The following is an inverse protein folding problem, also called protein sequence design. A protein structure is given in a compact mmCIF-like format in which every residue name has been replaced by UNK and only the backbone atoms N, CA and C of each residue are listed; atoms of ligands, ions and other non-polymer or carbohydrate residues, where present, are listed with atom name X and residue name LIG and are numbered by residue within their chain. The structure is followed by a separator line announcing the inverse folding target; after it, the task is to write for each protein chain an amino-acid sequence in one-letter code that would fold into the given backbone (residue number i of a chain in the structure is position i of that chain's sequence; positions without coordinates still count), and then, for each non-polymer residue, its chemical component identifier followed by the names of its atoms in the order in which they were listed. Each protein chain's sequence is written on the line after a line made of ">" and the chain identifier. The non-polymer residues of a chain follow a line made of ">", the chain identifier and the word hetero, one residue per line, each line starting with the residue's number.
data_IF_331366487920
#
_entry.id   IF_331366487920
#
_cell.length_a   1.000
_cell.length_b   1.000
_cell.length_c   1.000
_cell.angle_alpha   90.00
_cell.angle_beta   90.00
_cell.angle_gamma   90.00
#
_symmetry.space_group_name_H-M   'P 1'
#
loop_
_entity.id
_entity.type
_entity.pdbx_description
1 polymer ?
2 polymer ?
3 polymer ?
4 polymer ?
5 polymer ?
6 polymer ?
7 non-polymer ?
8 non-polymer ?
9 water ?
#
loop_
_entity_poly.entity_id
_entity_poly.type
_entity_poly.pdbx_seq_one_letter_code
_entity_poly.pdbx_strand_id
3 'polydeoxyribonucleotide' '(DT)(DT)(DA)(DG)(DG)(DA)(DT)(DC)(DC)(DT)(DT)(DC)(DA)(DA)' ?
4 'polydeoxyribonucleotide' '(DT)(DC)(DT)(DG)(DC)(DC)(DT)(DT)(DT)(DT)(DT)(DT)(DG)(DA)' ?
5 'polydeoxyribonucleotide' '(DA)(DA)(DA)(DA)(DG)(DG)(DC)(DA)(DG)(DA)' ?
6 'polydeoxyribonucleotide' '(DA)(DG)(DG)(DA)(DT)(DC)(DC)(DT)(DA)(DA)' ?
#
# COMPACT_ATOMS: atom_id res chain seq x y z
N UNK A 1 -4.46 8.13 -25.99
CA UNK A 1 -5.67 7.32 -26.35
C UNK A 1 -5.35 5.83 -26.56
N UNK A 2 -5.35 5.08 -25.48
CA UNK A 2 -4.40 4.00 -25.28
C UNK A 2 -3.06 4.66 -25.12
N UNK A 3 -3.02 5.57 -24.16
CA UNK A 3 -1.79 6.04 -23.59
C UNK A 3 -0.88 4.87 -23.27
N UNK A 4 0.40 5.09 -23.54
CA UNK A 4 1.46 4.12 -23.24
C UNK A 4 2.12 4.55 -21.93
N UNK A 5 2.09 3.66 -20.94
CA UNK A 5 2.70 3.93 -19.63
C UNK A 5 4.13 3.36 -19.49
N UNK A 6 4.96 4.08 -18.75
CA UNK A 6 6.37 3.74 -18.64
C UNK A 6 6.62 2.69 -17.58
N UNK A 7 7.68 1.92 -17.78
CA UNK A 7 7.94 0.72 -16.99
C UNK A 7 8.12 1.04 -15.49
N UNK A 8 8.95 2.02 -15.15
CA UNK A 8 9.33 2.20 -13.73
C UNK A 8 8.15 2.77 -12.97
N UNK A 9 7.33 3.55 -13.67
CA UNK A 9 6.06 4.07 -13.15
C UNK A 9 5.13 2.90 -12.81
N UNK A 10 4.87 2.03 -13.78
CA UNK A 10 4.01 0.84 -13.59
C UNK A 10 4.52 -0.06 -12.48
N UNK A 11 5.84 -0.19 -12.36
CA UNK A 11 6.34 -1.09 -11.31
C UNK A 11 6.06 -0.51 -9.92
N UNK A 12 6.40 0.76 -9.72
CA UNK A 12 6.17 1.40 -8.45
C UNK A 12 4.66 1.39 -8.16
N UNK A 13 3.86 1.71 -9.17
CA UNK A 13 2.43 1.91 -8.96
C UNK A 13 1.78 0.58 -8.67
N UNK A 14 2.25 -0.48 -9.35
CA UNK A 14 1.76 -1.82 -9.05
C UNK A 14 1.90 -2.17 -7.55
N UNK A 15 3.11 -1.96 -7.00
CA UNK A 15 3.39 -2.04 -5.55
C UNK A 15 2.39 -1.24 -4.72
N UNK A 16 2.25 0.03 -5.09
CA UNK A 16 1.42 0.93 -4.30
C UNK A 16 -0.05 0.49 -4.34
N UNK A 17 -0.48 -0.01 -5.49
CA UNK A 17 -1.86 -0.48 -5.65
C UNK A 17 -2.08 -1.78 -4.88
N UNK A 18 -1.11 -2.69 -4.93
CA UNK A 18 -1.21 -3.91 -4.11
C UNK A 18 -1.35 -3.51 -2.64
N UNK A 19 -0.77 -2.36 -2.26
CA UNK A 19 -0.95 -1.86 -0.86
C UNK A 19 -2.26 -1.13 -0.59
N UNK A 20 -2.41 0.07 -1.16
CA UNK A 20 -3.49 0.97 -0.75
C UNK A 20 -4.59 1.06 -1.82
N UNK A 21 -4.49 0.28 -2.89
CA UNK A 21 -5.48 0.37 -3.96
C UNK A 21 -6.60 -0.65 -3.89
N UNK A 22 -7.59 -0.53 -4.78
CA UNK A 22 -8.68 -1.49 -4.77
C UNK A 22 -9.17 -1.63 -6.19
N UNK A 23 -9.41 -2.86 -6.64
CA UNK A 23 -9.99 -3.11 -7.95
C UNK A 23 -11.33 -3.78 -7.70
N UNK A 24 -12.37 -3.08 -8.12
CA UNK A 24 -13.72 -3.31 -7.61
C UNK A 24 -14.65 -3.55 -8.79
N UNK A 25 -15.46 -4.60 -8.69
CA UNK A 25 -16.55 -4.82 -9.64
C UNK A 25 -17.86 -4.88 -8.88
N UNK A 26 -18.88 -4.19 -9.38
CA UNK A 26 -20.21 -4.15 -8.71
C UNK A 26 -21.34 -4.41 -9.71
N UNK A 27 -22.45 -4.92 -9.17
CA UNK A 27 -23.72 -5.10 -9.90
C UNK A 27 -24.67 -4.17 -9.17
N UNK A 28 -25.15 -3.13 -9.86
CA UNK A 28 -25.97 -2.10 -9.21
C UNK A 28 -27.39 -2.23 -9.74
N UNK A 29 -28.35 -2.47 -8.86
CA UNK A 29 -29.74 -2.66 -9.26
C UNK A 29 -30.12 -1.34 -9.86
N UNK A 30 -30.81 -1.42 -10.99
CA UNK A 30 -31.22 -0.20 -11.62
C UNK A 30 -32.26 -0.52 -12.69
N UNK A 31 -33.48 -0.09 -12.41
CA UNK A 31 -34.66 -0.57 -13.11
C UNK A 31 -34.63 -0.06 -14.54
N UNK A 32 -33.77 0.91 -14.83
CA UNK A 32 -33.84 1.46 -16.18
C UNK A 32 -32.82 0.84 -17.12
N UNK A 33 -32.04 -0.10 -16.61
CA UNK A 33 -31.15 -0.91 -17.45
C UNK A 33 -31.82 -2.17 -17.98
N UNK A 34 -31.37 -2.54 -19.17
CA UNK A 34 -31.82 -3.74 -19.90
C UNK A 34 -32.17 -4.94 -19.04
N UNK A 35 -31.26 -5.35 -18.15
CA UNK A 35 -31.57 -6.48 -17.28
C UNK A 35 -31.75 -6.08 -15.81
N UNK A 36 -32.09 -4.80 -15.58
CA UNK A 36 -32.44 -4.27 -14.26
C UNK A 36 -31.21 -4.10 -13.34
N UNK A 37 -30.02 -4.19 -13.95
CA UNK A 37 -28.78 -3.96 -13.22
C UNK A 37 -27.71 -3.42 -14.15
N UNK A 38 -26.83 -2.62 -13.59
CA UNK A 38 -25.73 -2.00 -14.31
C UNK A 38 -24.49 -2.63 -13.71
N UNK A 39 -23.56 -3.04 -14.58
CA UNK A 39 -22.23 -3.39 -14.17
C UNK A 39 -21.31 -2.18 -14.04
N UNK A 40 -20.64 -2.04 -12.90
CA UNK A 40 -19.72 -0.93 -12.70
C UNK A 40 -18.33 -1.43 -12.32
N UNK A 41 -17.29 -0.94 -12.99
CA UNK A 41 -15.93 -1.42 -12.71
C UNK A 41 -15.10 -0.24 -12.31
N UNK A 42 -14.36 -0.39 -11.22
CA UNK A 42 -13.62 0.77 -10.70
C UNK A 42 -12.20 0.39 -10.30
N UNK A 43 -11.25 1.24 -10.67
CA UNK A 43 -9.92 1.17 -10.07
C UNK A 43 -9.78 2.36 -9.09
N UNK A 44 -9.36 2.11 -7.87
CA UNK A 44 -9.43 3.13 -6.83
C UNK A 44 -8.13 3.09 -6.04
N UNK A 45 -7.59 4.25 -5.68
CA UNK A 45 -6.45 4.33 -4.76
C UNK A 45 -6.85 5.29 -3.65
N UNK A 46 -6.79 4.82 -2.40
CA UNK A 46 -7.16 5.67 -1.25
C UNK A 46 -5.93 6.26 -0.54
N UNK A 47 -6.08 7.47 0.00
CA UNK A 47 -5.06 8.06 0.83
C UNK A 47 -5.66 9.20 1.65
N UNK A 48 -5.14 9.33 2.86
CA UNK A 48 -5.44 10.45 3.75
C UNK A 48 -5.32 11.76 2.97
N UNK A 49 -6.30 12.65 3.12
CA UNK A 49 -6.37 13.87 2.30
C UNK A 49 -5.14 14.78 2.46
N UNK A 50 -4.48 14.76 3.61
CA UNK A 50 -3.22 15.49 3.68
C UNK A 50 -2.20 15.08 2.58
N UNK A 51 -2.36 13.89 2.01
CA UNK A 51 -1.51 13.37 0.91
C UNK A 51 -2.21 13.30 -0.46
N UNK A 52 -3.21 14.15 -0.62
CA UNK A 52 -4.03 14.16 -1.81
C UNK A 52 -3.17 14.53 -3.03
N UNK A 53 -2.11 15.31 -2.81
CA UNK A 53 -1.17 15.63 -3.90
C UNK A 53 -0.72 14.39 -4.68
N UNK A 54 -0.52 13.29 -3.96
CA UNK A 54 -0.07 12.02 -4.56
C UNK A 54 -1.15 11.47 -5.49
N UNK A 55 -2.42 11.59 -5.08
CA UNK A 55 -3.56 11.18 -5.93
C UNK A 55 -3.79 12.09 -7.13
N UNK A 56 -3.72 13.40 -6.90
CA UNK A 56 -3.80 14.39 -8.00
C UNK A 56 -2.75 14.10 -9.06
N UNK A 57 -1.52 13.85 -8.64
CA UNK A 57 -0.46 13.42 -9.57
C UNK A 57 -0.85 12.19 -10.38
N UNK A 58 -1.56 11.23 -9.77
CA UNK A 58 -2.01 10.08 -10.53
C UNK A 58 -2.96 10.42 -11.70
N UNK A 59 -3.81 11.41 -11.50
CA UNK A 59 -4.56 11.98 -12.63
C UNK A 59 -3.63 12.42 -13.76
N UNK A 60 -2.55 13.12 -13.43
CA UNK A 60 -1.67 13.58 -14.50
C UNK A 60 -0.97 12.38 -15.15
N UNK A 61 -0.51 11.44 -14.33
CA UNK A 61 0.28 10.31 -14.82
C UNK A 61 -0.58 9.37 -15.63
N UNK A 62 -1.76 9.00 -15.11
CA UNK A 62 -2.58 8.07 -15.86
C UNK A 62 -3.28 8.80 -17.00
N UNK A 63 -3.52 10.09 -16.79
CA UNK A 63 -4.02 10.96 -17.87
C UNK A 63 -5.55 10.99 -17.94
N UNK A 64 -6.21 10.25 -17.05
CA UNK A 64 -7.69 10.22 -16.91
C UNK A 64 -8.06 9.95 -15.46
N UNK A 65 -9.34 10.02 -15.13
CA UNK A 65 -9.83 9.67 -13.79
C UNK A 65 -9.88 10.91 -12.93
N UNK A 66 -10.26 10.79 -11.65
CA UNK A 66 -10.43 12.03 -10.90
C UNK A 66 -10.25 11.71 -9.41
N UNK A 67 -10.12 12.75 -8.58
CA UNK A 67 -9.96 12.55 -7.15
C UNK A 67 -11.16 13.15 -6.38
N UNK A 68 -11.61 12.44 -5.35
CA UNK A 68 -12.81 12.88 -4.57
C UNK A 68 -12.36 12.79 -3.13
N UNK A 69 -12.75 13.77 -2.31
CA UNK A 69 -12.59 13.69 -0.84
C UNK A 69 -13.84 13.23 -0.13
N UNK A 70 -13.63 12.53 0.96
CA UNK A 70 -14.71 11.87 1.65
C UNK A 70 -14.28 11.63 3.10
N UNK A 71 -14.85 12.41 4.02
CA UNK A 71 -14.37 12.44 5.41
C UNK A 71 -12.92 12.90 5.48
N UNK A 72 -12.04 12.07 6.05
CA UNK A 72 -10.65 12.46 6.27
C UNK A 72 -9.73 11.89 5.16
N UNK A 73 -10.33 11.23 4.19
CA UNK A 73 -9.54 10.58 3.14
C UNK A 73 -9.97 11.01 1.73
N UNK A 74 -9.08 10.75 0.78
CA UNK A 74 -9.30 11.04 -0.62
C UNK A 74 -9.17 9.78 -1.48
N UNK A 75 -9.77 9.78 -2.66
CA UNK A 75 -9.67 8.63 -3.53
C UNK A 75 -9.46 9.08 -4.95
N UNK A 76 -8.42 8.54 -5.59
CA UNK A 76 -8.35 8.47 -7.04
C UNK A 76 -9.24 7.36 -7.57
N UNK A 77 -9.96 7.70 -8.63
CA UNK A 77 -10.98 6.85 -9.20
C UNK A 77 -10.89 6.86 -10.72
N UNK A 78 -10.89 5.65 -11.27
CA UNK A 78 -10.95 5.49 -12.73
C UNK A 78 -11.98 4.42 -13.02
N UNK A 79 -13.03 4.81 -13.74
CA UNK A 79 -14.14 3.91 -14.04
C UNK A 79 -14.47 3.85 -15.53
N UNK A 80 -13.90 4.77 -16.31
CA UNK A 80 -14.19 4.84 -17.75
C UNK A 80 -13.59 3.63 -18.48
N UNK A 81 -14.42 2.87 -19.18
CA UNK A 81 -14.15 1.49 -19.56
C UNK A 81 -12.89 1.43 -20.44
N UNK A 82 -12.84 2.25 -21.46
CA UNK A 82 -11.74 2.06 -22.42
C UNK A 82 -10.36 2.41 -21.84
N UNK A 83 -10.18 3.60 -21.24
CA UNK A 83 -8.91 3.81 -20.57
C UNK A 83 -8.61 2.85 -19.40
N UNK A 84 -9.65 2.37 -18.72
CA UNK A 84 -9.41 1.50 -17.56
C UNK A 84 -8.82 0.21 -18.09
N UNK A 85 -9.37 -0.28 -19.19
CA UNK A 85 -8.87 -1.52 -19.81
C UNK A 85 -7.41 -1.32 -20.25
N UNK A 86 -7.14 -0.17 -20.87
CA UNK A 86 -5.77 0.12 -21.32
C UNK A 86 -4.77 0.16 -20.16
N UNK A 87 -5.15 0.86 -19.09
CA UNK A 87 -4.32 0.96 -17.90
C UNK A 87 -4.10 -0.39 -17.17
N UNK A 88 -5.17 -1.13 -16.90
CA UNK A 88 -5.02 -2.42 -16.23
C UNK A 88 -4.22 -3.43 -17.08
N UNK A 89 -4.40 -3.37 -18.39
CA UNK A 89 -3.59 -4.18 -19.30
C UNK A 89 -2.09 -4.04 -19.06
N UNK A 90 -1.64 -2.80 -18.98
CA UNK A 90 -0.25 -2.49 -18.74
C UNK A 90 0.20 -2.66 -17.29
N UNK A 91 -0.70 -2.43 -16.34
CA UNK A 91 -0.34 -2.61 -14.92
C UNK A 91 -0.28 -4.07 -14.50
N UNK A 92 -1.21 -4.89 -15.01
CA UNK A 92 -1.38 -6.30 -14.57
C UNK A 92 -0.10 -7.16 -14.45
N UNK A 93 0.80 -7.09 -15.44
CA UNK A 93 2.01 -7.92 -15.37
C UNK A 93 2.79 -7.71 -14.06
N UNK A 94 2.66 -6.54 -13.44
CA UNK A 94 3.51 -6.25 -12.28
C UNK A 94 2.80 -6.39 -10.92
N UNK A 95 1.49 -6.57 -10.93
CA UNK A 95 0.70 -6.81 -9.73
C UNK A 95 0.97 -8.17 -9.09
N UNK A 96 0.98 -8.26 -7.76
CA UNK A 96 1.26 -9.56 -7.09
C UNK A 96 0.07 -10.03 -6.26
N UNK A 97 -0.55 -9.10 -5.55
CA UNK A 97 -1.75 -9.41 -4.77
C UNK A 97 -3.06 -9.19 -5.51
N UNK A 98 -3.09 -8.25 -6.46
CA UNK A 98 -4.36 -7.91 -7.12
C UNK A 98 -4.36 -8.24 -8.61
N UNK A 99 -3.44 -9.10 -9.02
CA UNK A 99 -3.35 -9.53 -10.43
C UNK A 99 -4.61 -10.24 -10.93
N UNK A 100 -5.15 -11.14 -10.14
CA UNK A 100 -6.34 -11.85 -10.58
C UNK A 100 -7.55 -10.93 -10.77
N UNK A 101 -7.76 -10.00 -9.84
CA UNK A 101 -8.89 -9.10 -9.97
C UNK A 101 -8.70 -8.26 -11.23
N UNK A 102 -7.47 -7.80 -11.48
CA UNK A 102 -7.22 -6.95 -12.65
C UNK A 102 -7.60 -7.74 -13.92
N UNK A 103 -7.20 -9.02 -13.97
CA UNK A 103 -7.49 -9.82 -15.16
C UNK A 103 -8.95 -10.18 -15.36
N UNK A 104 -9.65 -10.40 -14.25
CA UNK A 104 -11.10 -10.54 -14.28
C UNK A 104 -11.78 -9.27 -14.77
N UNK A 105 -11.31 -8.12 -14.32
CA UNK A 105 -11.86 -6.86 -14.84
C UNK A 105 -11.68 -6.77 -16.33
N UNK A 106 -10.50 -7.16 -16.81
CA UNK A 106 -10.30 -7.09 -18.26
C UNK A 106 -11.24 -8.01 -19.00
N UNK A 107 -11.47 -9.20 -18.44
CA UNK A 107 -12.29 -10.20 -19.11
C UNK A 107 -13.72 -9.67 -19.17
N UNK A 108 -14.15 -9.09 -18.06
CA UNK A 108 -15.48 -8.51 -17.99
C UNK A 108 -15.69 -7.42 -19.05
N UNK A 109 -14.74 -6.46 -19.11
CA UNK A 109 -14.81 -5.37 -20.09
C UNK A 109 -14.91 -5.92 -21.51
N UNK A 110 -14.14 -6.98 -21.82
CA UNK A 110 -14.17 -7.55 -23.18
C UNK A 110 -15.51 -8.19 -23.51
N UNK A 111 -16.24 -8.65 -22.51
CA UNK A 111 -17.53 -9.28 -22.76
C UNK A 111 -18.74 -8.35 -22.72
N UNK A 112 -18.55 -7.09 -22.34
CA UNK A 112 -19.69 -6.23 -22.08
C UNK A 112 -20.61 -6.10 -23.27
N UNK A 113 -20.07 -5.86 -24.49
CA UNK A 113 -20.91 -5.80 -25.68
C UNK A 113 -21.92 -6.93 -25.73
N UNK A 114 -21.45 -8.16 -25.57
CA UNK A 114 -22.33 -9.29 -25.68
C UNK A 114 -23.03 -9.72 -24.40
N UNK A 115 -22.72 -9.09 -23.26
CA UNK A 115 -23.53 -9.21 -22.05
C UNK A 115 -24.89 -8.54 -22.20
N UNK A 116 -24.96 -7.51 -23.02
CA UNK A 116 -26.23 -6.83 -23.25
C UNK A 116 -27.15 -7.65 -24.16
N UNK A 117 -26.74 -8.87 -24.51
CA UNK A 117 -27.38 -9.56 -25.63
C UNK A 117 -28.17 -10.78 -25.18
N UNK A 118 -27.71 -11.41 -24.09
CA UNK A 118 -28.39 -12.57 -23.55
C UNK A 118 -28.43 -12.40 -22.04
N UNK A 119 -29.58 -12.68 -21.41
CA UNK A 119 -29.62 -12.87 -19.97
C UNK A 119 -28.61 -13.91 -19.48
N UNK A 120 -28.42 -15.01 -20.20
CA UNK A 120 -27.54 -16.05 -19.69
C UNK A 120 -26.11 -15.55 -19.71
N UNK A 121 -25.78 -14.77 -20.74
CA UNK A 121 -24.44 -14.20 -20.79
C UNK A 121 -24.27 -13.12 -19.74
N UNK A 122 -25.30 -12.31 -19.52
CA UNK A 122 -25.22 -11.29 -18.49
C UNK A 122 -24.99 -12.00 -17.16
N UNK A 123 -25.70 -13.09 -16.91
CA UNK A 123 -25.50 -13.81 -15.65
C UNK A 123 -24.08 -14.29 -15.47
N UNK A 124 -23.47 -14.81 -16.54
CA UNK A 124 -22.13 -15.38 -16.41
C UNK A 124 -21.07 -14.33 -16.05
N UNK A 125 -21.15 -13.18 -16.71
CA UNK A 125 -20.29 -12.07 -16.37
C UNK A 125 -20.50 -11.65 -14.93
N UNK A 126 -21.75 -11.68 -14.47
CA UNK A 126 -22.05 -11.43 -13.06
C UNK A 126 -21.31 -12.40 -12.13
N UNK A 127 -21.14 -13.67 -12.54
CA UNK A 127 -20.36 -14.58 -11.73
C UNK A 127 -18.89 -14.20 -11.72
N UNK A 128 -18.39 -13.59 -12.80
CA UNK A 128 -17.03 -13.00 -12.74
C UNK A 128 -16.94 -11.85 -11.73
N UNK A 129 -18.01 -11.07 -11.62
CA UNK A 129 -18.04 -10.04 -10.56
C UNK A 129 -17.89 -10.71 -9.18
N UNK A 130 -18.68 -11.76 -8.97
CA UNK A 130 -18.61 -12.54 -7.73
C UNK A 130 -17.19 -12.95 -7.37
N UNK A 131 -16.46 -13.48 -8.35
CA UNK A 131 -15.08 -13.93 -8.15
C UNK A 131 -14.11 -12.82 -7.75
N UNK A 132 -14.33 -11.61 -8.27
CA UNK A 132 -13.47 -10.51 -7.90
C UNK A 132 -13.72 -10.13 -6.43
N UNK A 133 -15.00 -10.09 -6.03
CA UNK A 133 -15.39 -9.74 -4.67
C UNK A 133 -14.85 -10.79 -3.70
N UNK A 134 -14.93 -12.05 -4.10
CA UNK A 134 -14.27 -13.13 -3.35
C UNK A 134 -12.79 -12.88 -3.12
N UNK A 135 -12.05 -12.50 -4.18
CA UNK A 135 -10.63 -12.23 -4.03
C UNK A 135 -10.31 -11.05 -3.10
N UNK A 136 -11.13 -10.02 -3.15
CA UNK A 136 -11.01 -8.81 -2.32
C UNK A 136 -11.39 -9.20 -0.88
N UNK A 137 -11.10 -8.33 0.09
CA UNK A 137 -11.59 -8.53 1.46
C UNK A 137 -13.02 -8.00 1.55
N UNK A 138 -13.96 -8.64 0.86
CA UNK A 138 -15.33 -8.12 0.78
C UNK A 138 -16.05 -8.22 2.13
N UNK A 139 -16.73 -7.15 2.56
CA UNK A 139 -17.42 -7.18 3.87
C UNK A 139 -18.80 -6.51 3.91
N UNK A 140 -19.15 -5.71 2.90
CA UNK A 140 -20.48 -5.04 2.90
C UNK A 140 -21.23 -5.22 1.58
N UNK A 141 -20.91 -6.30 0.84
CA UNK A 141 -21.51 -6.56 -0.48
C UNK A 141 -22.96 -7.02 -0.32
N UNK A 142 -23.84 -6.55 -1.21
CA UNK A 142 -25.27 -6.86 -1.17
C UNK A 142 -25.76 -7.54 -2.46
N UNK A 143 -25.47 -6.93 -3.59
CA UNK A 143 -25.95 -7.45 -4.87
C UNK A 143 -24.96 -8.38 -5.56
N UNK A 144 -25.40 -9.63 -5.77
CA UNK A 144 -24.52 -10.68 -6.25
C UNK A 144 -25.10 -11.31 -7.52
N UNK A 145 -24.40 -12.21 -8.18
CA UNK A 145 -25.03 -12.84 -9.34
C UNK A 145 -26.37 -13.48 -8.96
N UNK A 146 -26.49 -13.93 -7.72
CA UNK A 146 -27.72 -14.60 -7.26
C UNK A 146 -28.90 -13.65 -7.20
N UNK A 147 -28.65 -12.41 -6.77
CA UNK A 147 -29.67 -11.36 -6.80
C UNK A 147 -30.18 -11.24 -8.23
N UNK A 148 -29.24 -11.16 -9.17
CA UNK A 148 -29.58 -11.07 -10.59
C UNK A 148 -30.42 -12.26 -11.07
N UNK A 149 -30.11 -13.45 -10.57
CA UNK A 149 -30.76 -14.67 -11.04
C UNK A 149 -32.31 -14.75 -11.10
N UNK A 150 -33.06 -14.01 -10.29
CA UNK A 150 -34.37 -13.51 -10.78
C UNK A 150 -34.40 -12.03 -11.16
N UNK A 151 -34.74 -11.64 -12.40
CA UNK A 151 -34.45 -12.27 -13.71
C UNK A 151 -35.13 -13.56 -14.18
N UNK A 152 -35.47 -14.44 -13.25
CA UNK A 152 -36.57 -15.36 -13.54
C UNK A 152 -37.83 -14.49 -13.56
N UNK A 153 -37.97 -13.77 -14.68
CA UNK A 153 -39.21 -13.44 -15.40
C UNK A 153 -39.56 -14.49 -16.46
N UNK B 2 26.47 -7.63 2.63
CA UNK B 2 25.44 -6.69 2.04
C UNK B 2 24.94 -7.12 0.65
N UNK B 3 23.82 -7.84 0.63
CA UNK B 3 23.08 -8.11 -0.61
C UNK B 3 22.81 -6.83 -1.40
N UNK B 4 23.01 -6.90 -2.72
CA UNK B 4 22.49 -5.90 -3.65
C UNK B 4 21.17 -6.41 -4.22
N UNK B 5 20.11 -5.61 -4.14
CA UNK B 5 18.82 -6.09 -4.57
C UNK B 5 18.56 -5.64 -6.00
N UNK B 6 17.86 -6.48 -6.75
CA UNK B 6 17.34 -6.14 -8.08
C UNK B 6 16.46 -4.88 -8.14
N UNK B 7 16.77 -4.00 -9.10
CA UNK B 7 16.08 -2.72 -9.27
C UNK B 7 14.56 -2.81 -9.44
N UNK B 8 14.10 -3.78 -10.24
CA UNK B 8 12.67 -3.92 -10.49
C UNK B 8 11.94 -4.40 -9.23
N UNK B 9 12.60 -5.26 -8.45
CA UNK B 9 12.08 -5.63 -7.12
C UNK B 9 11.98 -4.44 -6.17
N UNK B 10 13.02 -3.60 -6.13
CA UNK B 10 13.03 -2.40 -5.29
C UNK B 10 11.97 -1.36 -5.71
N UNK B 11 11.79 -1.20 -7.02
CA UNK B 11 10.74 -0.34 -7.51
C UNK B 11 9.38 -0.79 -6.99
N UNK B 12 9.00 -2.05 -7.23
CA UNK B 12 7.71 -2.60 -6.77
C UNK B 12 7.61 -2.52 -5.23
N UNK B 13 8.65 -2.97 -4.54
CA UNK B 13 8.62 -2.95 -3.08
C UNK B 13 8.46 -1.52 -2.49
N UNK B 14 9.12 -0.54 -3.10
CA UNK B 14 8.99 0.85 -2.65
C UNK B 14 7.52 1.30 -2.69
N UNK B 15 6.83 0.90 -3.76
CA UNK B 15 5.41 1.22 -3.88
C UNK B 15 4.62 0.51 -2.79
N UNK B 16 4.89 -0.79 -2.63
CA UNK B 16 4.22 -1.57 -1.59
C UNK B 16 4.46 -1.03 -0.19
N UNK B 17 5.70 -0.69 0.10
CA UNK B 17 6.04 -0.04 1.37
C UNK B 17 5.35 1.32 1.56
N UNK B 18 5.38 2.18 0.55
CA UNK B 18 4.66 3.44 0.66
C UNK B 18 3.16 3.19 0.96
N UNK B 19 2.59 2.07 0.51
CA UNK B 19 1.22 1.68 0.87
C UNK B 19 1.05 1.05 2.25
N UNK B 20 1.56 -0.18 2.46
CA UNK B 20 1.26 -0.92 3.70
C UNK B 20 2.40 -0.98 4.71
N UNK B 21 3.49 -0.25 4.45
CA UNK B 21 4.71 -0.34 5.27
C UNK B 21 4.80 0.75 6.33
N UNK B 22 5.79 0.65 7.21
CA UNK B 22 5.96 1.64 8.27
C UNK B 22 7.44 1.73 8.56
N UNK B 23 7.99 2.93 8.57
CA UNK B 23 9.33 3.12 9.03
C UNK B 23 9.29 3.86 10.38
N UNK B 24 9.71 3.16 11.43
CA UNK B 24 9.37 3.54 12.81
C UNK B 24 10.64 3.79 13.59
N UNK B 25 10.69 4.89 14.32
CA UNK B 25 11.80 5.12 15.25
C UNK B 25 11.21 5.44 16.61
N UNK B 26 11.79 4.85 17.66
CA UNK B 26 11.26 4.94 19.01
C UNK B 26 12.38 5.24 20.00
N UNK B 27 12.04 6.01 21.03
CA UNK B 27 12.89 6.16 22.22
C UNK B 27 12.21 5.36 23.32
N UNK B 28 12.91 4.45 23.97
CA UNK B 28 12.26 3.67 25.02
C UNK B 28 12.98 3.93 26.34
N UNK B 29 12.22 4.34 27.38
CA UNK B 29 12.88 4.48 28.68
C UNK B 29 13.41 3.12 29.10
N UNK B 30 14.63 3.12 29.65
CA UNK B 30 15.19 1.95 30.29
C UNK B 30 16.38 2.32 31.16
N UNK B 31 16.31 1.96 32.44
CA UNK B 31 17.24 2.43 33.48
C UNK B 31 18.66 1.91 33.29
N UNK B 32 18.79 0.85 32.53
CA UNK B 32 20.09 0.19 32.32
C UNK B 32 20.89 0.88 31.25
N UNK B 33 20.28 1.81 30.53
CA UNK B 33 21.02 2.38 29.42
C UNK B 33 21.69 3.65 29.91
N UNK B 34 22.79 4.00 29.25
CA UNK B 34 23.63 5.13 29.67
C UNK B 34 22.83 6.39 29.95
N UNK B 35 21.98 6.78 29.00
CA UNK B 35 21.16 7.99 29.18
C UNK B 35 19.71 7.61 29.46
N UNK B 36 19.53 6.45 30.09
CA UNK B 36 18.25 5.98 30.65
C UNK B 36 17.18 5.73 29.57
N UNK B 37 17.62 5.62 28.32
CA UNK B 37 16.73 5.38 27.18
C UNK B 37 17.54 4.67 26.09
N UNK B 38 16.83 3.91 25.27
CA UNK B 38 17.42 3.17 24.16
C UNK B 38 16.70 3.69 22.92
N UNK B 39 17.38 3.70 21.78
CA UNK B 39 16.71 3.97 20.50
C UNK B 39 16.35 2.67 19.80
N UNK B 40 15.13 2.61 19.23
CA UNK B 40 14.74 1.44 18.46
C UNK B 40 14.27 1.86 17.06
N UNK B 41 14.79 1.17 16.04
CA UNK B 41 14.45 1.49 14.65
C UNK B 41 13.90 0.24 13.99
N UNK B 42 12.78 0.36 13.27
CA UNK B 42 12.06 -0.77 12.72
C UNK B 42 11.50 -0.44 11.35
N UNK B 43 11.77 -1.34 10.41
CA UNK B 43 11.04 -1.38 9.15
C UNK B 43 10.02 -2.51 9.24
N UNK B 44 8.77 -2.19 8.91
CA UNK B 44 7.69 -3.13 9.09
C UNK B 44 6.75 -3.08 7.88
N UNK B 45 6.22 -4.24 7.50
CA UNK B 45 5.16 -4.30 6.53
C UNK B 45 4.05 -5.17 7.09
N UNK B 46 2.85 -4.59 7.17
CA UNK B 46 1.67 -5.28 7.73
C UNK B 46 0.80 -5.92 6.65
N UNK B 47 0.27 -7.11 6.91
CA UNK B 47 -0.75 -7.69 6.04
C UNK B 47 -1.64 -8.65 6.82
N UNK B 48 -2.93 -8.64 6.51
CA UNK B 48 -3.89 -9.63 7.03
C UNK B 48 -3.25 -11.02 6.94
N UNK B 49 -3.37 -11.82 7.99
CA UNK B 49 -2.69 -13.11 8.09
C UNK B 49 -3.00 -14.07 6.95
N UNK B 50 -4.17 -13.92 6.34
CA UNK B 50 -4.51 -14.67 5.11
C UNK B 50 -3.42 -14.53 4.05
N UNK B 51 -2.77 -13.37 3.99
CA UNK B 51 -1.76 -13.14 2.93
C UNK B 51 -0.36 -13.11 3.53
N UNK B 52 -0.21 -13.80 4.67
CA UNK B 52 1.08 -13.92 5.34
C UNK B 52 2.14 -14.47 4.34
N UNK B 53 1.69 -15.22 3.35
CA UNK B 53 2.60 -15.89 2.42
C UNK B 53 3.40 -14.84 1.68
N UNK B 54 2.80 -13.68 1.52
CA UNK B 54 3.43 -12.59 0.77
C UNK B 54 4.57 -12.02 1.61
N UNK B 55 4.33 -11.97 2.94
CA UNK B 55 5.36 -11.63 3.91
C UNK B 55 6.45 -12.67 4.06
N UNK B 56 6.07 -13.96 4.04
CA UNK B 56 7.08 -15.01 4.06
C UNK B 56 7.97 -14.92 2.83
N UNK B 57 7.39 -14.59 1.69
CA UNK B 57 8.20 -14.33 0.49
C UNK B 57 9.16 -13.13 0.65
N UNK B 58 8.70 -12.05 1.30
CA UNK B 58 9.60 -10.92 1.60
C UNK B 58 10.84 -11.36 2.37
N UNK B 59 10.63 -12.18 3.39
CA UNK B 59 11.75 -12.63 4.20
C UNK B 59 12.80 -13.22 3.28
N UNK B 60 12.34 -14.05 2.34
CA UNK B 60 13.25 -14.76 1.46
C UNK B 60 13.90 -13.76 0.49
N UNK B 61 13.11 -12.83 -0.04
CA UNK B 61 13.63 -11.86 -1.02
C UNK B 61 14.55 -10.85 -0.37
N UNK B 62 14.16 -10.32 0.79
CA UNK B 62 15.07 -9.44 1.51
C UNK B 62 16.28 -10.19 2.08
N UNK B 63 16.09 -11.44 2.51
CA UNK B 63 17.22 -12.24 2.99
C UNK B 63 17.48 -12.14 4.48
N UNK B 64 16.74 -11.25 5.16
CA UNK B 64 16.96 -11.00 6.57
C UNK B 64 15.57 -10.56 7.07
N UNK B 65 15.35 -10.52 8.38
CA UNK B 65 14.03 -10.21 8.95
C UNK B 65 13.20 -11.45 9.25
N UNK B 66 11.99 -11.24 9.75
CA UNK B 66 11.10 -12.34 10.12
C UNK B 66 9.63 -11.90 10.09
N UNK B 67 8.75 -12.88 10.15
CA UNK B 67 7.32 -12.58 10.13
C UNK B 67 6.76 -13.02 11.47
N UNK B 68 5.97 -12.13 12.06
CA UNK B 68 5.25 -12.35 13.31
C UNK B 68 3.74 -12.22 13.05
N UNK B 69 3.00 -13.22 13.53
CA UNK B 69 1.55 -13.29 13.43
C UNK B 69 0.85 -12.84 14.73
N UNK B 70 0.02 -11.82 14.66
CA UNK B 70 -0.73 -11.34 15.83
C UNK B 70 -2.14 -11.91 15.90
N UNK B 71 -2.43 -12.92 15.10
CA UNK B 71 -3.82 -13.35 14.99
C UNK B 71 -4.41 -12.82 13.71
N UNK B 72 -5.12 -11.69 13.79
CA UNK B 72 -5.76 -11.08 12.62
C UNK B 72 -4.80 -10.66 11.50
N UNK B 73 -3.69 -10.07 11.90
CA UNK B 73 -2.70 -9.57 10.97
C UNK B 73 -1.30 -10.09 11.30
N UNK B 74 -0.48 -10.10 10.27
CA UNK B 74 0.93 -10.49 10.38
C UNK B 74 1.84 -9.30 10.00
N UNK B 75 3.09 -9.30 10.46
CA UNK B 75 4.06 -8.22 10.16
C UNK B 75 5.38 -8.84 9.76
N UNK B 76 5.88 -8.43 8.60
CA UNK B 76 7.31 -8.49 8.34
C UNK B 76 8.08 -7.40 9.13
N UNK B 77 9.15 -7.81 9.81
CA UNK B 77 9.91 -6.95 10.69
C UNK B 77 11.39 -7.05 10.35
N UNK B 78 12.02 -5.89 10.20
CA UNK B 78 13.47 -5.80 10.12
C UNK B 78 13.96 -4.70 11.04
N UNK B 79 14.82 -5.10 11.99
CA UNK B 79 15.32 -4.21 13.04
C UNK B 79 16.86 -4.20 13.12
N UNK B 80 17.47 -5.30 12.74
CA UNK B 80 18.91 -5.43 12.91
C UNK B 80 19.54 -4.28 12.17
N UNK B 81 20.39 -3.53 12.89
CA UNK B 81 20.88 -2.26 12.38
C UNK B 81 21.60 -2.32 11.04
N UNK B 82 22.59 -3.20 10.92
CA UNK B 82 23.38 -3.21 9.68
C UNK B 82 22.62 -3.63 8.42
N UNK B 83 21.88 -4.76 8.46
CA UNK B 83 21.00 -5.09 7.34
C UNK B 83 19.94 -4.02 7.07
N UNK B 84 19.48 -3.34 8.12
CA UNK B 84 18.42 -2.31 7.93
C UNK B 84 19.00 -1.14 7.13
N UNK B 85 20.19 -0.75 7.53
CA UNK B 85 20.90 0.31 6.83
C UNK B 85 21.12 -0.05 5.35
N UNK B 86 21.57 -1.27 5.08
CA UNK B 86 21.80 -1.70 3.70
C UNK B 86 20.50 -1.72 2.88
N UNK B 87 19.44 -2.24 3.48
CA UNK B 87 18.17 -2.35 2.81
C UNK B 87 17.61 -0.95 2.49
N UNK B 88 17.50 -0.08 3.50
CA UNK B 88 16.90 1.25 3.27
C UNK B 88 17.72 2.10 2.31
N UNK B 89 19.04 1.92 2.32
CA UNK B 89 19.92 2.64 1.41
C UNK B 89 19.50 2.37 -0.04
N UNK B 90 19.25 1.10 -0.34
CA UNK B 90 18.84 0.71 -1.67
C UNK B 90 17.40 1.03 -1.98
N UNK B 91 16.53 0.96 -0.97
CA UNK B 91 15.11 1.23 -1.18
C UNK B 91 14.77 2.70 -1.39
N UNK B 92 15.41 3.56 -0.57
CA UNK B 92 15.08 4.99 -0.43
C UNK B 92 14.91 5.77 -1.77
N UNK B 93 15.78 5.52 -2.76
CA UNK B 93 15.65 6.32 -3.99
C UNK B 93 14.28 6.15 -4.66
N UNK B 94 13.61 5.05 -4.37
CA UNK B 94 12.34 4.73 -5.07
C UNK B 94 11.10 5.06 -4.23
N UNK B 95 11.32 5.42 -2.96
CA UNK B 95 10.22 5.76 -2.08
C UNK B 95 9.75 7.16 -2.44
N UNK B 96 8.44 7.41 -2.37
CA UNK B 96 7.84 8.73 -2.64
C UNK B 96 7.13 9.30 -1.42
N UNK B 97 6.54 8.43 -0.60
CA UNK B 97 5.83 8.90 0.60
C UNK B 97 6.64 8.77 1.88
N UNK B 98 7.52 7.76 1.96
CA UNK B 98 8.26 7.49 3.19
C UNK B 98 9.79 7.67 3.00
N UNK B 99 10.16 8.36 1.92
CA UNK B 99 11.57 8.61 1.65
C UNK B 99 12.26 9.39 2.77
N UNK B 100 11.58 10.40 3.32
CA UNK B 100 12.23 11.20 4.32
C UNK B 100 12.46 10.38 5.59
N UNK B 101 11.47 9.58 5.95
CA UNK B 101 11.60 8.75 7.16
C UNK B 101 12.77 7.80 6.93
N UNK B 102 12.87 7.19 5.75
CA UNK B 102 13.97 6.27 5.47
C UNK B 102 15.32 7.00 5.62
N UNK B 103 15.44 8.21 5.07
CA UNK B 103 16.72 8.89 5.13
C UNK B 103 17.07 9.33 6.56
N UNK B 104 16.05 9.72 7.32
CA UNK B 104 16.26 10.01 8.75
C UNK B 104 16.74 8.77 9.48
N UNK B 105 16.15 7.61 9.19
CA UNK B 105 16.65 6.38 9.80
C UNK B 105 18.13 6.13 9.49
N UNK B 106 18.50 6.23 8.23
CA UNK B 106 19.91 6.10 7.85
C UNK B 106 20.82 7.06 8.61
N UNK B 107 20.42 8.32 8.70
CA UNK B 107 21.23 9.34 9.39
C UNK B 107 21.39 8.97 10.85
N UNK B 108 20.29 8.50 11.45
CA UNK B 108 20.36 8.11 12.87
C UNK B 108 21.31 6.94 13.05
N UNK B 109 21.19 5.93 12.20
CA UNK B 109 22.05 4.77 12.31
C UNK B 109 23.50 5.19 12.24
N UNK B 110 23.84 6.01 11.25
CA UNK B 110 25.20 6.50 11.10
C UNK B 110 25.71 7.24 12.36
N UNK B 111 24.82 7.91 13.07
CA UNK B 111 25.24 8.61 14.29
C UNK B 111 25.18 7.82 15.59
N UNK B 112 24.80 6.55 15.54
CA UNK B 112 24.64 5.79 16.77
C UNK B 112 25.91 5.70 17.63
N UNK B 113 27.06 5.39 17.02
CA UNK B 113 28.29 5.34 17.83
C UNK B 113 28.52 6.63 18.65
N UNK B 114 28.47 7.76 17.95
CA UNK B 114 28.70 9.03 18.60
C UNK B 114 27.59 9.43 19.58
N UNK B 115 26.39 8.89 19.37
CA UNK B 115 25.25 9.15 20.26
C UNK B 115 25.42 8.56 21.65
N UNK B 116 26.15 7.46 21.77
CA UNK B 116 26.35 6.79 23.05
C UNK B 116 27.43 7.46 23.91
N UNK B 117 28.10 8.48 23.37
CA UNK B 117 29.26 9.10 24.03
C UNK B 117 29.00 10.48 24.65
N UNK B 118 27.82 11.03 24.40
CA UNK B 118 27.56 12.42 24.77
C UNK B 118 26.04 12.58 24.86
N UNK B 119 25.53 13.16 25.95
CA UNK B 119 24.09 13.34 26.08
C UNK B 119 23.56 14.40 25.12
N UNK B 120 24.41 15.35 24.76
CA UNK B 120 23.95 16.38 23.83
C UNK B 120 23.72 15.75 22.48
N UNK B 121 24.64 14.86 22.10
CA UNK B 121 24.54 14.15 20.85
C UNK B 121 23.36 13.18 20.86
N UNK B 122 23.19 12.47 21.97
CA UNK B 122 22.04 11.56 22.10
C UNK B 122 20.72 12.31 21.95
N UNK B 123 20.61 13.46 22.61
CA UNK B 123 19.41 14.29 22.48
C UNK B 123 19.13 14.65 21.03
N UNK B 124 20.19 15.06 20.32
CA UNK B 124 20.02 15.60 18.98
C UNK B 124 19.45 14.46 18.17
N UNK B 125 20.01 13.28 18.36
CA UNK B 125 19.54 12.14 17.62
C UNK B 125 18.08 11.82 17.97
N UNK B 126 17.72 11.98 19.24
CA UNK B 126 16.31 11.88 19.65
C UNK B 126 15.41 12.86 18.87
N UNK B 127 15.92 14.03 18.53
CA UNK B 127 15.13 14.97 17.77
C UNK B 127 14.85 14.50 16.36
N UNK B 128 15.78 13.78 15.73
CA UNK B 128 15.50 13.12 14.44
C UNK B 128 14.40 12.05 14.54
N UNK B 129 14.34 11.41 15.70
CA UNK B 129 13.30 10.43 15.97
C UNK B 129 11.96 11.15 16.00
N UNK B 130 11.85 12.29 16.70
CA UNK B 130 10.63 13.11 16.67
C UNK B 130 10.22 13.45 15.22
N UNK B 131 11.21 13.85 14.44
CA UNK B 131 10.96 14.17 13.03
C UNK B 131 10.33 13.02 12.28
N UNK B 132 10.82 11.81 12.49
CA UNK B 132 10.23 10.64 11.81
C UNK B 132 8.76 10.44 12.24
N UNK B 133 8.55 10.52 13.55
CA UNK B 133 7.20 10.44 14.09
C UNK B 133 6.29 11.50 13.50
N UNK B 134 6.78 12.75 13.36
CA UNK B 134 5.96 13.81 12.76
C UNK B 134 5.59 13.51 11.30
N UNK B 135 6.53 12.93 10.57
CA UNK B 135 6.22 12.48 9.21
C UNK B 135 5.21 11.33 9.09
N UNK B 136 5.32 10.34 9.97
CA UNK B 136 4.31 9.28 10.09
C UNK B 136 2.97 9.82 10.52
N UNK B 137 1.93 9.02 10.39
CA UNK B 137 0.63 9.44 10.96
C UNK B 137 0.67 8.99 12.42
N UNK B 138 1.51 9.63 13.24
CA UNK B 138 1.64 9.18 14.64
C UNK B 138 0.41 9.53 15.49
N UNK B 139 -0.06 8.61 16.31
CA UNK B 139 -1.27 8.79 17.14
C UNK B 139 -1.16 8.22 18.58
N UNK B 140 -0.14 7.42 18.90
CA UNK B 140 -0.04 6.84 20.26
C UNK B 140 1.34 6.97 20.92
N UNK B 141 2.06 7.97 20.46
CA UNK B 141 3.44 8.15 20.88
C UNK B 141 3.43 8.68 22.31
N UNK B 142 4.38 8.21 23.12
CA UNK B 142 4.59 8.69 24.50
C UNK B 142 5.96 9.33 24.69
N UNK B 143 7.01 8.58 24.38
CA UNK B 143 8.35 9.05 24.74
C UNK B 143 8.96 9.87 23.60
N UNK B 144 9.33 11.11 23.88
CA UNK B 144 9.82 12.02 22.86
C UNK B 144 11.17 12.53 23.31
N UNK B 145 11.81 13.33 22.47
CA UNK B 145 13.09 13.92 22.84
C UNK B 145 12.97 14.86 24.06
N UNK B 146 11.78 15.39 24.26
CA UNK B 146 11.58 16.25 25.43
C UNK B 146 11.47 15.43 26.71
N UNK B 147 10.89 14.23 26.62
CA UNK B 147 10.99 13.26 27.74
C UNK B 147 12.45 13.05 28.13
N UNK B 148 13.28 12.79 27.13
CA UNK B 148 14.72 12.63 27.35
C UNK B 148 15.39 13.86 27.93
N UNK B 149 15.10 15.02 27.33
CA UNK B 149 15.57 16.29 27.91
C UNK B 149 15.57 16.44 29.45
N UNK B 150 14.79 15.66 30.20
CA UNK B 150 15.24 15.31 31.58
C UNK B 150 16.36 14.26 31.79
N UNK B 151 17.44 14.40 31.00
CA UNK B 151 18.84 14.23 31.36
C UNK B 151 19.31 15.55 32.01
N UNK B 152 18.41 16.53 31.99
CA UNK B 152 18.61 17.71 32.78
C UNK B 152 18.49 17.26 34.25
N UNK B 153 19.20 16.18 34.59
CA UNK B 153 19.73 16.00 35.95
C UNK B 153 21.17 15.47 35.96
X LIG G 1 -3.34 -3.12 1.90
X LIG H 1 -12.03 -12.63 0.24
X LIG I 1 2.16 13.32 10.95
X LIG J 1 -2.85 0.18 3.28
X LIG K 1 -1.07 3.41 3.39
#
# INVERSE_FOLDING_TARGET
>A
MNTKYNKEFLLYLAGFVDGDGSIIAQIKPNQSSKFKHRLSLTFQVTQKTQRRWFLDKLVDEIGVGYVRDSGSVSNYILSEIKPLHNFLTQLQPFLKLKQKQANLVLKIIEQLPSAKESPDKFLEVCTWVDQIAALNDSKTRKTTSETVRAVLD
>B
MNTKYNKEFLLYLAGFVDGDGSIIAQIEPNQSYKFKHRLKLTFKVTQKTQRRWFLDKLVDEIGVGYVSDSGSVSNYILSEIKPLHNFLTQLQPFLKLKQKQANLVLKIIEQLPSAKESPDKFLEVCTWVDQIAALNDSKTRKTTSETVRAVLD
>G hetero
1 MG MG
>H hetero
1 CA CA
>I hetero
1 CA CA
>J hetero
1 MG MG
>K hetero
1 MG MG
#
